data_IF_038348768635
#
_entry.id   IF_038348768635
#
_cell.length_a   1.000
_cell.length_b   1.000
_cell.length_c   1.000
_cell.angle_alpha   90.00
_cell.angle_beta   90.00
_cell.angle_gamma   90.00
#
_symmetry.space_group_name_H-M   'P 1'
#
loop_
_entity.id
_entity.type
_entity.pdbx_description
1 polymer ?
#
# COMPACT_ATOMS: atom_id res chain seq x y z
N UNK A 1 -11.28 -7.77 -12.99
CA UNK A 1 -12.60 -8.24 -12.13
C UNK A 1 -13.90 -8.34 -12.39
N UNK A 2 -14.88 -9.06 -12.16
CA UNK A 2 -15.71 -9.64 -12.94
C UNK A 2 -16.96 -9.18 -11.53
N UNK A 3 -17.32 -8.59 -10.65
CA UNK A 3 -18.33 -8.10 -9.57
C UNK A 3 -19.45 -7.97 -10.30
N UNK A 4 -20.03 -7.62 -11.49
CA UNK A 4 -21.06 -7.31 -12.10
C UNK A 4 -21.78 -8.98 -12.48
N UNK A 5 -21.16 -9.92 -12.17
CA UNK A 5 -21.72 -11.48 -12.40
C UNK A 5 -22.14 -12.26 -10.85
N UNK A 6 -21.38 -12.00 -9.80
CA UNK A 6 -21.69 -12.21 -8.66
C UNK A 6 -23.27 -12.02 -7.90
N UNK A 7 -23.66 -13.04 -7.28
CA UNK A 7 -25.37 -11.95 -6.65
C UNK A 7 -24.60 -11.21 -5.50
N UNK A 8 -25.55 -10.72 -5.13
CA UNK A 8 -25.83 -9.50 -3.61
C UNK A 8 -24.82 -10.99 -2.56
N UNK A 9 -25.23 -11.76 -1.97
CA UNK A 9 -24.95 -12.90 -1.58
C UNK A 9 -23.62 -12.75 -0.97
N UNK A 10 -22.64 -13.03 -2.41
CA UNK A 10 -21.64 -13.63 -2.75
C UNK A 10 -20.71 -12.15 -2.41
N UNK A 11 -21.19 -11.03 -2.95
CA UNK A 11 -20.73 -9.68 -2.37
C UNK A 11 -20.44 -9.09 -0.94
N UNK A 12 -21.74 -8.97 -0.75
CA UNK A 12 -21.98 -9.06 0.74
C UNK A 12 -21.04 -10.08 1.38
N UNK A 13 -21.33 -11.46 1.53
CA UNK A 13 -20.53 -11.86 2.46
C UNK A 13 -18.80 -11.89 2.23
N UNK A 14 -18.25 -11.56 1.32
CA UNK A 14 -16.68 -11.80 0.63
C UNK A 14 -16.57 -10.49 1.98
N UNK A 15 -17.42 -9.28 1.80
CA UNK A 15 -16.74 -7.55 2.41
C UNK A 15 -16.68 -7.81 4.15
N UNK A 16 -18.41 -8.29 4.08
CA UNK A 16 -18.55 -8.47 5.82
C UNK A 16 -17.49 -9.87 6.30
N UNK A 17 -16.81 -10.87 5.67
CA UNK A 17 -16.41 -11.60 6.49
C UNK A 17 -14.35 -11.05 5.99
N UNK A 18 -13.69 -11.80 7.37
CA UNK A 18 -12.15 -11.32 6.91
C UNK A 18 -11.92 -10.31 8.25
N UNK A 19 -10.35 -10.26 8.08
CA UNK A 19 -9.90 -9.39 9.09
C UNK A 19 -9.86 -8.12 9.70
N UNK A 20 -10.95 -7.35 8.66
CA UNK A 20 -10.88 -6.27 8.93
C UNK A 20 -10.22 -5.46 8.11
N UNK A 21 -9.77 -4.42 8.42
CA UNK A 21 -8.76 -3.40 8.60
C UNK A 21 -7.92 -3.22 9.04
N UNK A 22 -7.80 -3.62 10.28
CA UNK A 22 -6.93 -3.91 11.69
C UNK A 22 -5.42 -3.99 10.59
N UNK A 23 -5.36 -5.15 10.09
CA UNK A 23 -4.03 -5.57 9.59
C UNK A 23 -3.51 -4.48 8.54
N UNK A 24 -3.98 -3.98 7.98
CA UNK A 24 -3.50 -2.82 7.10
C UNK A 24 -3.30 -1.26 7.60
N UNK A 25 -3.43 -1.00 8.67
CA UNK A 25 -3.67 0.07 9.94
C UNK A 25 -2.19 -0.49 10.67
N UNK A 26 -2.20 -2.04 11.11
CA UNK A 26 -1.11 -1.95 11.46
C UNK A 26 0.52 -1.78 10.72
N UNK A 27 0.32 -2.22 9.40
CA UNK A 27 1.24 -2.28 8.06
C UNK A 27 1.44 -0.56 8.00
N UNK A 28 0.62 -0.14 8.02
CA UNK A 28 0.86 1.76 8.11
C UNK A 28 1.63 2.01 9.44
N UNK A 29 1.40 1.75 10.34
CA UNK A 29 2.51 2.35 11.45
C UNK A 29 3.68 1.34 11.77
N UNK A 30 3.63 0.47 10.92
CA UNK A 30 5.51 -0.37 10.61
C UNK A 30 6.37 0.65 9.68
N UNK A 31 5.15 0.93 8.66
CA UNK A 31 5.88 1.74 7.44
C UNK A 31 6.68 3.14 8.24
N UNK A 32 5.49 3.68 9.04
CA UNK A 32 5.98 4.95 10.06
C UNK A 32 6.76 4.83 10.76
N UNK A 33 7.26 3.64 11.17
CA UNK A 33 7.98 3.80 12.24
C UNK A 33 9.50 3.27 11.74
N UNK A 34 9.23 2.81 10.48
CA UNK A 34 10.60 2.58 9.14
C UNK A 34 11.04 4.16 8.93
N UNK A 35 10.05 4.48 8.34
CA UNK A 35 10.14 6.39 8.04
C UNK A 35 10.96 6.62 9.43
N UNK A 36 10.74 6.75 10.42
CA UNK A 36 11.16 7.75 11.86
C UNK A 36 12.63 6.81 12.03
N UNK A 37 13.02 5.73 11.81
CA UNK A 37 14.13 5.20 11.97
C UNK A 37 15.33 5.45 10.62
N UNK A 38 14.86 5.66 9.54
CA UNK A 38 15.46 6.39 8.27
C UNK A 38 16.15 7.70 8.75
N UNK A 39 15.06 8.56 9.14
CA UNK A 39 16.00 9.65 9.37
C UNK A 39 16.41 9.92 10.67
N UNK A 40 16.27 9.00 11.83
CA UNK A 40 16.61 8.88 12.56
C UNK A 40 18.27 8.38 12.25
N UNK A 41 18.48 7.82 11.21
CA UNK A 41 19.73 7.20 10.68
C UNK A 41 20.94 8.27 10.13
N UNK A 42 19.62 9.14 9.14
CA UNK A 42 20.22 10.57 8.28
C UNK A 42 20.79 11.24 9.17
N UNK A 43 20.38 11.53 10.04
CA UNK A 43 20.80 12.61 11.33
C UNK A 43 22.25 11.59 11.87
N UNK A 44 21.64 10.66 12.75
CA UNK A 44 23.51 10.05 13.20
C UNK A 44 24.45 9.83 11.89
N UNK A 45 24.27 9.06 11.25
CA UNK A 45 25.14 8.86 9.63
C UNK A 45 25.80 10.62 9.23
N UNK A 46 24.86 11.66 9.14
CA UNK A 46 25.35 12.83 8.91
C UNK A 46 26.14 13.18 9.89
N UNK A 47 25.97 13.13 11.33
CA UNK A 47 26.89 13.88 12.31
C UNK A 47 28.22 12.99 12.58
N UNK A 48 27.99 11.87 12.16
CA UNK A 48 29.67 10.90 12.37
C UNK A 48 30.17 11.23 11.57
N UNK A 49 29.91 11.89 9.48
CA UNK A 49 30.44 11.96 8.56
C UNK A 49 31.03 13.64 8.95
N UNK A 50 30.03 14.04 9.42
CA UNK A 50 30.96 15.66 9.56
C UNK A 50 31.99 16.22 11.00
N UNK A 51 31.91 15.36 11.89
CA UNK A 51 32.67 15.36 12.70
C UNK A 51 34.24 14.91 12.16
N UNK A 52 34.49 13.57 11.53
CA UNK A 52 35.18 13.38 10.77
C UNK A 52 35.87 14.06 9.58
N UNK A 53 35.44 14.43 8.84
CA UNK A 53 35.67 15.41 7.44
C UNK A 53 36.11 16.95 8.54
N UNK A 54 35.45 17.21 9.58
CA UNK A 54 35.62 18.73 9.77
C UNK A 54 37.26 18.39 10.83
N UNK A 55 37.72 17.25 11.01
CA UNK A 55 38.39 16.86 11.84
C UNK A 55 40.14 17.11 10.92
N UNK A 56 41.28 16.52 12.00
CA UNK A 56 42.55 15.86 11.56
C UNK A 56 42.87 15.33 9.66
N UNK A 57 41.45 14.66 9.43
CA UNK A 57 41.41 14.18 8.27
C UNK A 57 40.95 15.19 7.12
N UNK A 58 42.43 15.73 6.86
CA UNK A 58 41.98 16.82 5.43
C UNK A 58 42.51 16.40 4.07
N UNK A 59 42.06 16.75 2.70
CA UNK A 59 42.53 16.33 1.66
C UNK A 59 41.30 15.72 0.25
N UNK A 60 42.19 15.17 -0.89
CA UNK A 60 41.15 14.32 -1.47
C UNK A 60 40.72 13.26 -1.41
N UNK A 61 41.14 12.37 -0.33
CA UNK A 61 40.66 11.08 0.11
C UNK A 61 39.27 11.30 0.96
N UNK A 62 39.47 12.51 2.01
CA UNK A 62 38.28 12.88 3.11
C UNK A 62 37.06 13.67 2.01
N UNK A 63 37.41 14.44 0.87
CA UNK A 63 36.48 14.77 0.11
C UNK A 63 35.65 13.86 -1.00
N UNK A 64 36.38 12.75 -0.85
CA UNK A 64 36.02 11.81 -1.65
C UNK A 64 35.04 10.75 -1.09
N UNK A 65 35.68 10.58 0.14
CA UNK A 65 34.75 9.83 1.26
C UNK A 65 33.28 10.45 1.77
N UNK A 66 33.64 12.40 1.26
CA UNK A 66 32.36 12.94 1.84
C UNK A 66 31.20 12.83 0.73
N UNK A 67 31.63 13.11 -0.84
CA UNK A 67 30.63 12.46 -1.62
C UNK A 67 29.94 10.97 -1.42
N UNK A 68 31.03 10.21 -1.02
CA UNK A 68 30.30 8.74 -1.11
C UNK A 68 29.38 8.90 0.41
N UNK A 69 29.55 9.49 0.92
CA UNK A 69 28.88 9.69 2.37
C UNK A 69 27.47 10.64 2.03
N UNK A 70 27.68 11.67 1.40
CA UNK A 70 26.58 12.06 0.99
C UNK A 70 25.21 11.33 -0.23
N UNK A 71 25.90 10.92 -1.16
CA UNK A 71 25.09 9.74 -2.17
C UNK A 71 24.32 8.55 -1.15
N UNK A 72 24.68 8.25 0.20
CA UNK A 72 23.70 7.04 0.87
C UNK A 72 22.90 7.82 1.70
N UNK A 73 23.34 9.46 2.27
CA UNK A 73 22.34 10.21 3.25
C UNK A 73 21.32 10.66 2.16
N UNK A 74 21.32 10.58 1.06
CA UNK A 74 20.23 10.88 0.00
C UNK A 74 19.29 9.94 -0.16
N UNK A 75 20.01 8.82 -0.62
CA UNK A 75 19.09 7.12 -0.58
C UNK A 75 18.61 6.90 0.58
N UNK A 76 18.94 7.44 2.42
CA UNK A 76 18.43 7.26 3.13
C UNK A 76 17.14 7.71 3.36
N UNK A 77 17.59 9.06 2.68
CA UNK A 77 16.39 10.11 2.69
C UNK A 77 15.08 9.87 2.10
N UNK A 78 15.43 9.37 0.97
CA UNK A 78 14.61 9.20 0.25
C UNK A 78 13.48 7.82 0.19
N UNK A 79 14.48 6.64 0.80
CA UNK A 79 13.86 5.71 1.34
C UNK A 79 13.22 5.74 2.64
N UNK A 80 12.90 6.47 3.31
CA UNK A 80 12.47 7.10 4.41
C UNK A 80 11.12 8.04 3.19
N UNK A 81 11.32 8.64 2.91
CA UNK A 81 10.25 9.08 2.25
C UNK A 81 8.98 8.37 1.34
N UNK A 82 9.39 7.33 1.27
CA UNK A 82 8.89 6.16 0.51
C UNK A 82 8.42 5.43 1.21
N UNK A 83 8.95 4.80 2.09
CA UNK A 83 8.06 4.47 3.32
C UNK A 83 7.13 5.07 3.98
N UNK A 84 7.59 6.71 4.44
CA UNK A 84 6.06 7.37 4.65
C UNK A 84 5.13 7.36 3.80
N UNK A 85 5.33 7.65 2.53
CA UNK A 85 4.81 7.01 1.25
C UNK A 85 3.97 5.77 1.50
N UNK A 86 4.63 4.81 1.61
CA UNK A 86 3.90 3.40 2.01
C UNK A 86 2.83 3.67 2.80
N UNK A 87 2.99 3.84 3.83
CA UNK A 87 2.04 4.15 5.47
C UNK A 87 0.96 4.84 4.42
N UNK A 88 0.92 5.72 4.23
CA UNK A 88 -0.14 6.71 3.85
C UNK A 88 -1.15 5.83 2.77
N UNK A 89 -0.43 4.85 1.83
CA UNK A 89 -1.23 4.34 0.82
C UNK A 89 -2.30 3.22 1.69
N UNK A 90 -1.22 2.79 2.87
CA UNK A 90 -1.84 1.54 3.37
C UNK A 90 -3.19 2.39 4.11
N UNK A 91 -3.15 2.94 4.92
CA UNK A 91 -4.27 4.01 5.49
C UNK A 91 -5.18 4.40 4.95
N UNK A 92 -5.37 4.60 3.27
CA UNK A 92 -5.96 4.85 1.64
C UNK A 92 -6.54 3.85 1.51
N UNK A 93 -5.90 2.60 1.42
CA UNK A 93 -6.79 1.46 1.19
C UNK A 93 -7.45 0.66 2.23
N UNK A 94 -7.05 0.98 3.61
CA UNK A 94 -8.52 1.11 4.69
C UNK A 94 -9.11 1.62 4.80
N UNK A 95 -9.09 2.98 4.46
CA UNK A 95 -10.10 3.83 4.40
C UNK A 95 -10.98 3.56 3.48
N UNK A 96 -10.74 3.46 2.63
CA UNK A 96 -11.54 2.22 1.11
C UNK A 96 -12.48 1.18 1.26
N UNK A 97 -12.03 0.32 2.31
CA UNK A 97 -12.17 -1.17 2.46
C UNK A 97 -13.42 -0.35 3.56
N UNK A 98 -13.29 0.45 4.22
CA UNK A 98 -13.92 0.48 5.12
C UNK A 98 -15.29 1.19 4.60
N UNK A 99 -15.50 2.15 3.67
CA UNK A 99 -16.42 3.28 3.15
C UNK A 99 -17.28 1.76 1.70
N UNK A 100 -16.40 1.14 1.57
CA UNK A 100 -16.84 -0.40 0.51
C UNK A 100 -17.90 -1.27 1.98
N UNK A 101 -17.31 -1.49 2.87
CA UNK A 101 -18.19 -2.31 4.11
C UNK A 101 -19.37 -1.26 3.92
N UNK A 102 -19.32 -0.32 4.42
CA UNK A 102 -20.52 0.96 4.51
C UNK A 102 -21.51 1.16 3.77
N UNK A 103 -21.29 1.27 2.10
CA UNK A 103 -21.75 1.35 1.35
C UNK A 103 -22.59 -0.27 0.84
N UNK A 104 -22.28 -1.74 0.88
CA UNK A 104 -22.44 -2.58 0.76
C UNK A 104 -23.66 -3.29 1.43
N UNK A 105 -24.62 -3.93 1.00
CA UNK A 105 -25.64 -4.16 1.67
C UNK A 105 -26.02 -5.15 2.63
N UNK A 106 -25.96 -4.94 3.88
CA UNK A 106 -25.60 -6.09 4.86
C UNK A 106 -26.11 -7.47 4.62
N UNK A 107 -25.87 -8.71 4.73
CA UNK A 107 -26.20 -10.11 4.65
C UNK A 107 -27.72 -10.60 4.75
N UNK A 108 -27.86 -9.83 6.10
CA UNK A 108 -29.29 -10.03 6.78
C UNK A 108 -30.77 -9.51 5.97
N UNK A 109 -29.93 -8.54 4.83
CA UNK A 109 -31.27 -7.65 4.50
C UNK A 109 -31.21 -8.57 3.26
N UNK A 110 -30.44 -8.73 2.60
CA UNK A 110 -30.81 -9.51 1.21
C UNK A 110 -31.52 -11.23 1.94
N UNK A 111 -31.02 -11.97 2.85
CA UNK A 111 -31.90 -12.70 3.48
C UNK A 111 -33.15 -12.56 3.59
N UNK A 112 -33.18 -11.42 4.34
CA UNK A 112 -35.21 -10.73 4.43
C UNK A 112 -35.44 -11.09 3.38
N UNK A 113 -35.05 -9.99 2.24
CA UNK A 113 -35.65 -10.24 0.74
C UNK A 113 -35.99 -11.69 0.69
N UNK A 114 -34.79 -12.75 0.66
CA UNK A 114 -35.31 -13.54 -0.20
C UNK A 114 -36.12 -14.81 0.79
N UNK A 115 -36.25 -14.14 2.15
CA UNK A 115 -37.58 -15.35 2.55
C UNK A 115 -38.59 -14.68 2.09
N UNK A 116 -38.96 -13.55 2.17
CA UNK A 116 -40.35 -12.84 1.64
C UNK A 116 -40.60 -13.00 0.41
N UNK A 117 -39.54 -13.69 -0.63
CA UNK A 117 -39.84 -13.79 -2.03
C UNK A 117 -40.72 -15.15 -1.68
N UNK A 118 -39.89 -16.46 -1.16
CA UNK A 118 -40.56 -17.65 -1.12
C UNK A 118 -41.95 -17.61 -0.35
N UNK A 119 -42.30 -16.64 0.68
CA UNK A 119 -43.37 -16.86 1.45
C UNK A 119 -44.80 -16.30 0.14
N UNK A 120 -44.29 -14.80 -0.69
CA UNK A 120 -44.99 -14.29 -1.14
C UNK A 120 -45.35 -15.49 -2.61
N UNK A 121 -44.45 -16.27 -2.95
CA UNK A 121 -44.45 -17.40 -4.18
C UNK A 121 -45.24 -18.27 -3.66
N UNK A 122 -44.84 -18.69 -2.56
CA UNK A 122 -45.59 -20.28 -1.69
C UNK A 122 -47.48 -20.00 -1.53
N UNK A 123 -47.65 -18.71 -1.36
CA UNK A 123 -48.44 -18.04 -1.07
C UNK A 123 -50.00 -17.66 -2.37
N UNK A 124 -48.82 -17.69 -3.58
CA UNK A 124 -49.77 -17.28 -4.71
C UNK A 124 -50.76 -18.06 -5.75
N UNK A 125 -51.66 -18.70 -5.24
CA UNK A 125 -52.57 -19.59 -5.68
C UNK A 125 -53.28 -18.87 -6.89
N UNK A 126 -53.47 -17.84 -6.28
CA UNK A 126 -54.57 -17.21 -7.70
C UNK A 126 -54.10 -15.98 -8.21
N UNK A 127 -52.76 -15.92 -7.95
CA UNK A 127 -52.20 -14.55 -8.96
C UNK A 127 -51.84 -13.14 -8.22
N UNK A 128 -52.50 -13.36 -7.42
CA UNK A 128 -52.83 -11.48 -6.47
C UNK A 128 -51.61 -11.54 -5.34
N UNK A 129 -50.80 -12.17 -5.43
CA UNK A 129 -49.25 -11.26 -5.06
C UNK A 129 -48.17 -11.56 -5.96
N UNK A 130 -48.54 -11.33 -7.76
CA UNK A 130 -47.89 -11.16 -8.56
C UNK A 130 -47.09 -9.73 -8.30
N UNK A 131 -47.63 -8.69 -8.37
CA UNK A 131 -47.34 -7.90 -7.91
C UNK A 131 -45.85 -7.51 -6.80
N UNK A 132 -46.35 -7.64 -5.52
CA UNK A 132 -46.18 -8.28 -4.46
C UNK A 132 -44.04 -8.71 -4.61
N UNK A 133 -44.54 -9.93 -5.62
CA UNK A 133 -43.25 -10.79 -6.21
C UNK A 133 -42.38 -9.83 -6.64
N UNK A 134 -42.94 -9.00 -7.55
CA UNK A 134 -42.45 -8.10 -8.53
C UNK A 134 -41.69 -6.92 -8.04
N UNK A 135 -42.23 -6.66 -7.05
CA UNK A 135 -42.05 -5.18 -5.85
C UNK A 135 -40.45 -6.54 -5.08
N UNK A 136 -40.67 -6.83 -4.61
CA UNK A 136 -39.67 -8.10 -3.71
C UNK A 136 -38.22 -8.33 -5.07
N UNK A 137 -38.53 -8.60 -6.04
CA UNK A 137 -37.67 -8.83 -7.07
C UNK A 137 -36.75 -7.93 -7.20
N UNK A 138 -37.41 -6.65 -7.76
CA UNK A 138 -37.00 -5.25 -7.67
C UNK A 138 -35.65 -4.87 -6.67
N UNK A 139 -36.76 -4.81 -5.31
CA UNK A 139 -35.87 -4.56 -4.33
C UNK A 139 -34.51 -5.37 -4.15
N UNK A 140 -33.94 -6.65 -4.83
CA UNK A 140 -32.93 -7.45 -5.20
C UNK A 140 -32.01 -6.88 -5.84
N UNK A 141 -32.77 -6.86 -6.94
CA UNK A 141 -31.97 -6.03 -8.06
C UNK A 141 -31.25 -4.85 -7.51
N UNK A 142 -31.76 -4.06 -7.13
CA UNK A 142 -31.65 -3.12 -6.10
C UNK A 142 -30.32 -2.97 -5.37
N UNK A 143 -30.24 -4.28 -4.49
CA UNK A 143 -29.08 -4.62 -3.96
C UNK A 143 -27.98 -4.97 -4.40
N UNK A 144 -28.54 -5.76 -5.47
CA UNK A 144 -27.18 -6.09 -6.42
C UNK A 144 -26.63 -4.90 -6.68
N UNK A 145 -27.08 -3.88 -7.48
CA UNK A 145 -26.37 -2.90 -7.95
C UNK A 145 -25.56 -2.11 -7.43
N UNK A 146 -26.40 -1.72 -6.14
CA UNK A 146 -25.66 -1.23 -4.96
C UNK A 146 -24.23 -1.93 -4.04
N UNK A 147 -23.91 -3.10 -4.25
CA UNK A 147 -23.01 -3.83 -3.81
C UNK A 147 -22.46 -3.63 -5.02
N UNK A 148 -22.54 -4.06 -6.14
CA UNK A 148 -21.84 -3.73 -7.93
C UNK A 148 -21.03 -2.72 -7.57
N UNK A 149 -21.87 -1.08 -7.71
CA UNK A 149 -21.52 -0.06 -7.52
C UNK A 149 -19.97 0.06 -6.62
N UNK A 150 -20.44 -0.47 -5.07
CA UNK A 150 -20.08 -0.44 -3.86
C UNK A 150 -18.45 -1.02 -4.28
N UNK A 151 -18.29 -2.51 -4.88
CA UNK A 151 -17.00 -3.02 -5.47
C UNK A 151 -15.89 -2.60 -6.65
N UNK A 152 -16.87 -1.72 -7.22
CA UNK A 152 -16.14 -0.98 -8.46
C UNK A 152 -15.83 0.07 -7.30
N UNK A 153 -16.09 0.88 -6.74
CA UNK A 153 -15.36 2.01 -6.27
C UNK A 153 -14.29 1.29 -5.24
N UNK A 154 -14.14 0.38 -4.63
CA UNK A 154 -13.20 -0.22 -3.80
C UNK A 154 -12.04 -0.88 -4.77
N UNK A 155 -12.29 -1.23 -5.91
CA UNK A 155 -11.58 -1.27 -6.71
C UNK A 155 -10.68 0.00 -7.46
N UNK A 156 -11.32 1.14 -7.67
CA UNK A 156 -10.94 2.23 -8.65
C UNK A 156 -10.21 2.71 -7.10
N UNK A 157 -10.54 3.32 -6.18
CA UNK A 157 -9.50 3.01 -4.47
C UNK A 157 -8.42 2.44 -4.51
N UNK A 158 -7.97 1.19 -4.43
CA UNK A 158 -7.47 0.11 -3.97
C UNK A 158 -6.14 0.12 -5.35
N UNK A 159 -6.74 0.04 -6.60
CA UNK A 159 -5.60 0.34 -7.63
C UNK A 159 -5.48 1.68 -7.57
N UNK A 160 -6.14 2.94 -7.39
CA UNK A 160 -4.83 4.19 -6.97
C UNK A 160 -3.90 4.22 -6.25
N UNK A 161 -4.60 3.33 -4.54
CA UNK A 161 -3.63 3.65 -3.83
C UNK A 161 -2.01 3.09 -3.84
N UNK A 162 -2.37 1.53 -4.80
CA UNK A 162 -1.70 0.75 -5.31
C UNK A 162 -1.01 1.39 -6.15
N UNK A 163 -0.86 2.07 -7.16
CA UNK A 163 -0.21 2.82 -8.28
C UNK A 163 0.36 3.76 -7.79
N UNK A 164 0.27 4.38 -6.87
CA UNK A 164 0.76 5.50 -6.30
C UNK A 164 1.90 5.05 -5.62
N UNK A 165 2.18 3.81 -5.30
CA UNK A 165 3.49 3.55 -4.63
C UNK A 165 5.00 3.57 -5.55
N UNK A 166 5.63 4.58 -5.10
CA UNK A 166 6.79 4.46 -5.95
C UNK A 166 7.87 3.42 -5.59
N UNK A 167 8.35 2.63 -6.76
CA UNK A 167 9.17 1.83 -6.66
C UNK A 167 10.81 2.09 -5.95
N UNK A 168 11.14 1.01 -4.97
CA UNK A 168 12.09 1.27 -4.07
C UNK A 168 13.71 1.81 -5.37
N UNK A 169 14.54 2.36 -4.71
CA UNK A 169 15.66 3.02 -5.78
C UNK A 169 16.56 2.12 -5.02
N UNK A 170 17.24 1.45 -6.05
CA UNK A 170 18.56 0.49 -5.35
C UNK A 170 19.90 1.46 -5.34
N UNK A 171 20.80 1.40 -4.66
CA UNK A 171 21.53 1.87 -4.35
C UNK A 171 22.70 1.52 -5.40
N UNK A 172 23.07 1.77 -5.93
CA UNK A 172 24.33 1.64 -7.04
C UNK A 172 25.71 1.18 -6.77
N UNK A 173 25.81 1.84 -5.49
CA UNK A 173 27.42 1.65 -5.25
C UNK A 173 26.95 1.32 -3.55
N UNK A 174 27.80 0.40 -3.01
CA UNK A 174 27.54 0.56 -1.77
C UNK A 174 29.14 1.36 -1.16
N UNK A 175 28.86 1.84 -0.05
CA UNK A 175 30.18 2.88 0.19
C UNK A 175 31.37 1.68 0.08
N UNK A 176 31.47 0.05 0.49
CA UNK A 176 32.43 -0.56 0.78
C UNK A 176 32.67 -1.04 -1.07
N UNK A 177 31.66 -1.44 -1.86
CA UNK A 177 32.23 -1.26 -3.01
C UNK A 177 33.29 -0.26 -3.62
N UNK A 178 32.70 1.32 -3.42
CA UNK A 178 33.45 2.58 -3.71
C UNK A 178 34.81 2.20 -3.03
N UNK A 179 34.78 1.92 -1.69
CA UNK A 179 36.42 1.43 -0.98
C UNK A 179 37.65 0.74 -1.83
N UNK A 180 36.67 -0.25 -1.84
CA UNK A 180 37.31 -1.45 -2.88
C UNK A 180 38.17 -0.77 -4.73
N UNK A 181 37.15 0.25 -5.18
CA UNK A 181 37.55 -0.07 -6.36
C UNK A 181 38.31 0.90 -6.06
N UNK A 182 38.05 2.19 -5.66
CA UNK A 182 39.60 3.14 -4.93
C UNK A 182 40.90 2.10 -4.64
N UNK A 183 40.67 1.40 -3.27
CA UNK A 183 42.08 0.59 -3.11
C UNK A 183 42.99 -0.04 -4.13
N UNK A 184 41.74 -0.74 -5.25
CA UNK A 184 42.17 -0.98 -6.02
C UNK A 184 43.15 -0.49 -7.19
N UNK A 185 42.19 1.07 -7.41
CA UNK A 185 42.90 2.25 -8.38
C UNK A 185 44.35 3.16 -7.73
N UNK A 186 44.86 2.66 -6.63
CA UNK A 186 45.35 3.65 -5.94
C UNK A 186 46.38 2.13 -5.55
N UNK A 187 46.08 1.19 -5.36
CA UNK A 187 47.41 -0.12 -6.22
C UNK A 187 47.88 -0.26 -7.45
N UNK A 188 46.93 -0.07 -8.61
CA UNK A 188 47.24 -0.42 -9.82
C UNK A 188 48.15 1.27 -10.13
N UNK A 189 47.63 2.63 -9.67
CA UNK A 189 48.89 3.59 -9.76
C UNK A 189 50.20 3.43 -9.12
N UNK A 190 50.05 2.62 -8.40
CA UNK A 190 51.55 2.43 -7.71
C UNK A 190 52.40 1.31 -8.30
N UNK A 191 51.74 0.69 -8.91
CA UNK A 191 52.68 -0.77 -9.41
C UNK A 191 52.83 -0.29 -11.20
N UNK A 192 52.14 0.41 -11.91
CA UNK A 192 52.97 1.49 -12.98
C UNK A 192 53.99 2.04 -12.67
N UNK A 193 55.66 0.99 -13.12
CA UNK A 193 56.64 2.58 -13.28
C UNK A 193 56.17 3.06 -13.85
N UNK A 194 56.98 4.56 -13.73
CA UNK A 194 56.86 5.77 -15.13
C UNK A 194 58.27 5.38 -15.68
N UNK A 195 57.42 4.71 -17.08
CA UNK A 195 58.56 4.65 -18.19
C UNK A 195 58.20 6.10 -19.39
#
# INVERSE_FOLDING_TARGET
MNFSISPPEIISTRIFSGAGPGPMLAAAAAWDALAGELGAAVTAFSSVTSALVDSSWQGPASAAMANAAGGYLRWLASTGAQAGQAASQARLTAAAFEATLAATVHPGAILANRSQLVTLVTSNLLGFNAPAIAAVEAQYEQMWAQDVAAMFGYHAGASAAASALTPFTQLVQSPAAAGAAWIAAAQSAFSSPAG
#
